data_IF_148714739324
#
_entry.id   IF_148714739324
#
_cell.length_a   1.000
_cell.length_b   1.000
_cell.length_c   1.000
_cell.angle_alpha   90.00
_cell.angle_beta   90.00
_cell.angle_gamma   90.00
#
_symmetry.space_group_name_H-M   'P 1'
#
loop_
_entity.id
_entity.type
_entity.pdbx_description
1 polymer ?
#
# COMPACT_ATOMS: atom_id res chain seq x y z
N UNK A 1 -0.37 7.34 20.01
CA UNK A 1 -1.02 6.51 18.80
C UNK A 1 -1.13 7.56 17.60
N UNK A 2 -0.18 7.18 16.77
CA UNK A 2 -0.31 8.46 15.36
C UNK A 2 -0.90 7.51 14.33
N UNK A 3 -2.40 8.31 13.97
CA UNK A 3 -3.39 7.63 13.35
C UNK A 3 -2.51 7.12 12.00
N UNK A 4 -2.30 5.74 10.84
CA UNK A 4 -1.56 5.29 9.93
C UNK A 4 -1.87 7.20 8.76
N UNK A 5 -0.75 7.02 8.26
CA UNK A 5 -0.98 8.22 6.96
C UNK A 5 -1.85 7.31 5.77
N UNK A 6 -2.83 8.34 5.69
CA UNK A 6 -4.46 8.14 4.24
C UNK A 6 -3.90 9.03 3.36
N UNK A 7 -3.81 7.93 1.97
CA UNK A 7 -3.49 8.68 1.06
C UNK A 7 -4.31 7.60 0.07
N UNK A 8 -4.44 8.52 -1.25
CA UNK A 8 -5.49 7.97 -2.10
C UNK A 8 -4.73 7.88 -3.10
N UNK A 9 -4.67 6.82 -3.83
CA UNK A 9 -4.59 5.82 -5.46
C UNK A 9 -4.10 6.75 -6.07
N UNK A 10 -2.94 6.93 -6.52
CA UNK A 10 -2.51 7.84 -7.22
C UNK A 10 -2.42 8.96 -7.06
N UNK A 11 -2.36 8.91 -5.85
CA UNK A 11 -1.64 10.61 -5.24
C UNK A 11 -0.14 10.58 -5.15
N UNK A 12 0.54 9.78 -4.95
CA UNK A 12 2.03 8.96 -4.74
C UNK A 12 2.47 8.19 -5.52
N UNK A 13 3.64 8.36 -6.07
CA UNK A 13 4.44 7.26 -6.96
C UNK A 13 4.28 5.98 -6.40
N UNK A 14 4.41 4.82 -6.78
CA UNK A 14 4.48 3.58 -6.07
C UNK A 14 6.26 3.43 -5.26
N UNK A 15 7.31 4.20 -5.82
CA UNK A 15 8.14 4.37 -4.95
C UNK A 15 7.79 5.11 -3.51
N UNK A 16 7.08 6.20 -3.37
CA UNK A 16 6.87 7.43 -2.72
C UNK A 16 6.46 6.73 -1.64
N UNK A 17 5.26 6.21 -2.03
CA UNK A 17 4.10 5.28 -0.78
C UNK A 17 4.96 4.03 -0.38
N UNK A 18 6.22 3.27 -0.95
CA UNK A 18 7.26 2.65 0.02
C UNK A 18 7.90 3.39 0.69
N UNK A 19 8.51 4.53 0.21
CA UNK A 19 9.38 4.85 1.46
C UNK A 19 7.93 5.92 2.69
N UNK A 20 7.39 6.14 2.81
CA UNK A 20 6.23 6.52 3.49
C UNK A 20 5.98 5.07 4.39
N UNK A 21 5.35 3.77 3.70
CA UNK A 21 5.40 2.46 4.52
C UNK A 21 6.75 2.22 5.12
N UNK A 22 7.70 2.21 4.08
CA UNK A 22 9.26 2.27 5.46
C UNK A 22 9.26 3.14 6.53
N UNK A 23 8.84 4.32 6.59
CA UNK A 23 9.11 4.84 7.32
C UNK A 23 7.92 4.85 8.60
N UNK A 24 6.48 4.92 8.46
CA UNK A 24 5.47 4.50 8.91
C UNK A 24 5.13 3.45 10.04
N UNK A 25 5.75 2.45 8.76
CA UNK A 25 5.41 0.84 9.16
C UNK A 25 3.79 0.21 8.56
N UNK A 26 2.68 1.33 8.63
CA UNK A 26 1.79 1.45 8.03
C UNK A 26 1.10 2.29 7.82
N UNK A 27 0.68 2.22 6.28
CA UNK A 27 -0.24 3.26 5.45
C UNK A 27 -1.58 2.64 5.37
N UNK A 28 -2.64 3.74 4.88
CA UNK A 28 -3.93 3.45 4.65
C UNK A 28 -3.70 3.80 3.25
N UNK A 29 -4.13 3.08 2.46
CA UNK A 29 -4.67 3.89 0.50
C UNK A 29 -6.24 3.39 0.42
N UNK A 30 -6.39 4.68 0.08
CA UNK A 30 -8.33 4.88 -0.18
C UNK A 30 -7.81 5.04 -2.19
N UNK A 31 -8.44 3.85 -2.10
CA UNK A 31 -8.64 3.55 -3.37
C UNK A 31 -10.28 3.31 -3.96
N UNK A 32 -10.46 3.74 -5.60
CA UNK A 32 -12.36 3.04 -5.62
C UNK A 32 -11.83 2.08 -6.67
N UNK A 33 -12.21 0.46 -5.86
CA UNK A 33 -12.31 -0.69 -6.47
C UNK A 33 -14.15 -0.78 -6.78
N UNK A 34 -14.14 -1.35 -8.03
CA UNK A 34 -15.75 -1.63 -8.72
C UNK A 34 -16.97 -0.80 -8.40
N UNK A 35 -16.19 0.68 -8.25
CA UNK A 35 -17.08 1.86 -8.06
C UNK A 35 -17.82 1.63 -6.77
N UNK A 36 -16.81 1.53 -5.75
CA UNK A 36 -17.14 1.64 -4.43
C UNK A 36 -15.54 1.99 -3.51
N UNK A 37 -15.55 3.41 -2.90
CA UNK A 37 -14.40 3.17 -2.13
C UNK A 37 -13.92 2.15 -1.00
N UNK A 38 -12.57 1.82 -1.37
CA UNK A 38 -12.09 0.38 -0.82
C UNK A 38 -10.73 1.35 0.02
N UNK A 39 -10.94 0.82 1.41
CA UNK A 39 -9.49 1.16 1.64
C UNK A 39 -8.55 0.05 2.07
N UNK A 40 -7.43 -0.12 1.48
CA UNK A 40 -6.28 -1.08 1.51
C UNK A 40 -5.29 -0.63 2.19
N UNK A 41 -4.84 -1.56 3.44
CA UNK A 41 -3.53 -1.41 4.29
C UNK A 41 -2.60 -2.04 4.00
N UNK A 42 -1.38 -0.80 3.83
CA UNK A 42 -0.36 -1.82 3.74
C UNK A 42 0.88 -1.96 5.50
N UNK A 43 1.17 -2.75 5.37
CA UNK A 43 2.00 -2.78 6.30
C UNK A 43 3.59 -3.43 6.12
N UNK A 44 4.66 -2.96 6.84
CA UNK A 44 5.90 -3.18 7.21
C UNK A 44 6.85 -3.44 8.14
N UNK A 45 6.77 -5.23 8.73
CA UNK A 45 7.56 -5.43 9.68
C UNK A 45 9.02 -5.30 10.22
N UNK A 46 9.50 -4.59 8.87
CA UNK A 46 11.15 -4.16 8.61
C UNK A 46 11.47 -5.61 7.79
N UNK A 47 10.83 -7.19 7.83
CA UNK A 47 11.58 -7.93 7.15
C UNK A 47 10.44 -8.22 5.79
N UNK A 48 9.20 -8.00 6.04
CA UNK A 48 8.04 -8.55 5.67
C UNK A 48 7.11 -7.42 4.70
N UNK A 49 6.79 -7.51 3.63
CA UNK A 49 5.76 -6.10 3.18
C UNK A 49 4.29 -6.66 3.18
N UNK A 50 3.37 -6.59 3.80
CA UNK A 50 2.15 -7.05 3.73
C UNK A 50 1.22 -5.49 2.90
N UNK A 51 0.34 -6.08 1.72
CA UNK A 51 -0.76 -5.39 0.81
C UNK A 51 -2.30 -6.28 1.56
N UNK A 52 -2.67 -5.41 1.85
CA UNK A 52 -3.94 -6.15 2.74
C UNK A 52 -5.25 -5.85 2.07
N UNK A 53 -5.31 -5.95 0.73
CA UNK A 53 -6.70 -6.03 0.12
C UNK A 53 -7.88 -6.54 0.01
N UNK A 54 -9.03 -5.95 0.03
CA UNK A 54 -10.32 -6.21 0.55
C UNK A 54 -10.82 -7.75 0.00
N UNK A 55 -10.27 -8.12 -1.00
CA UNK A 55 -10.25 -9.31 -1.66
C UNK A 55 -9.04 -10.40 -1.17
N UNK A 56 -7.90 -10.04 -1.16
CA UNK A 56 -6.58 -10.84 -0.84
C UNK A 56 -5.61 -10.35 0.53
N UNK A 57 -5.31 -11.53 0.82
CA UNK A 57 -3.75 -10.89 1.45
C UNK A 57 -2.76 -11.01 0.51
N UNK A 58 -1.80 -10.38 0.21
CA UNK A 58 -0.65 -10.30 -0.52
C UNK A 58 0.65 -10.26 0.44
N UNK A 59 1.43 -11.02 0.20
CA UNK A 59 2.39 -10.89 0.98
C UNK A 59 3.89 -10.66 0.02
N UNK A 60 5.17 -9.84 0.59
CA UNK A 60 6.17 -9.72 -0.48
C UNK A 60 7.65 -9.56 -0.03
N UNK A 61 8.51 -10.19 0.24
CA UNK A 61 9.86 -10.33 1.05
C UNK A 61 10.93 -9.33 -0.05
N UNK A 62 10.56 -9.14 -0.97
CA UNK A 62 11.50 -7.64 -1.91
C UNK A 62 10.73 -6.61 -1.74
N UNK A 63 11.34 -5.08 -1.86
CA UNK A 63 10.59 -3.82 -2.36
C UNK A 63 10.45 -4.18 -3.77
N UNK A 64 10.83 -4.58 -4.70
CA UNK A 64 10.65 -4.69 -6.26
C UNK A 64 9.17 -5.43 -6.58
N UNK A 65 9.08 -6.91 -5.25
CA UNK A 65 7.75 -7.25 -5.40
C UNK A 65 6.63 -6.92 -5.03
N UNK A 66 7.05 -5.67 -4.03
CA UNK A 66 5.72 -4.39 -3.67
C UNK A 66 5.51 -3.40 -4.39
N UNK A 67 6.40 -3.48 -4.90
CA UNK A 67 6.59 -1.94 -5.91
C UNK A 67 5.21 -2.96 -6.99
N UNK A 68 5.58 -3.46 -7.58
CA UNK A 68 4.94 -4.47 -8.84
C UNK A 68 3.80 -4.76 -8.44
N UNK A 69 3.28 -5.00 -7.04
CA UNK A 69 1.74 -5.09 -6.60
C UNK A 69 1.65 -3.80 -7.00
N UNK A 70 1.59 -2.76 -6.16
CA UNK A 70 1.33 -1.77 -5.94
C UNK A 70 0.95 -1.03 -7.56
N UNK A 71 1.98 -0.82 -8.31
CA UNK A 71 1.61 -0.80 -9.81
C UNK A 71 0.38 -1.52 -10.63
N UNK A 72 -0.02 -2.70 -9.95
CA UNK A 72 -0.53 -3.56 -10.74
C UNK A 72 -1.81 -3.37 -10.28
N UNK A 73 -1.87 -3.53 -8.43
CA UNK A 73 -3.28 -2.92 -7.88
C UNK A 73 -3.66 -0.98 -8.23
N UNK A 74 -2.72 -0.54 -8.91
CA UNK A 74 -2.91 0.81 -9.41
C UNK A 74 -2.71 2.29 -8.60
N UNK A 75 -2.36 1.57 -7.22
CA UNK A 75 -1.93 2.38 -5.78
C UNK A 75 -1.03 3.38 -5.98
N UNK A 76 0.20 2.89 -6.87
CA UNK A 76 1.11 4.09 -7.43
C UNK A 76 1.28 4.20 -9.01
N UNK A 77 0.39 5.47 -9.43
CA UNK A 77 0.50 5.62 -10.94
C UNK A 77 0.94 6.92 -11.08
#
# INVERSE_FOLDING_TARGET
MTDPPVVTAGEQDADELLETLKREERVVVRTECLGSEHEVTLRWDGETFYCDTPTRLHKHEDEGEMRACLENQGYGR
#
